data_IF_768923000942
#
_entry.id   IF_768923000942
#
_cell.length_a   1.000
_cell.length_b   1.000
_cell.length_c   1.000
_cell.angle_alpha   90.00
_cell.angle_beta   90.00
_cell.angle_gamma   90.00
#
_symmetry.space_group_name_H-M   'P 1'
#
loop_
_entity.id
_entity.type
_entity.pdbx_description
1 polymer ?
#
# COMPACT_ATOMS: atom_id res chain seq x y z
N UNK A 1 3.79 18.29 13.96
CA UNK A 1 2.64 17.31 14.46
C UNK A 1 3.07 15.76 14.21
N UNK A 2 2.16 15.24 14.84
CA UNK A 2 1.49 13.85 15.45
C UNK A 2 0.93 13.38 14.12
N UNK A 3 1.81 12.20 13.43
CA UNK A 3 0.60 11.58 12.26
C UNK A 3 -1.06 11.28 12.56
N UNK A 4 -1.68 11.87 11.95
CA UNK A 4 -3.07 11.76 12.20
C UNK A 4 -3.57 10.49 11.66
N UNK A 5 -4.14 9.01 11.74
CA UNK A 5 -4.91 7.99 11.65
C UNK A 5 -6.28 7.97 11.76
N UNK A 6 -7.45 7.89 10.96
CA UNK A 6 -8.70 7.99 10.41
C UNK A 6 -8.89 6.59 10.50
N UNK A 7 -10.21 6.41 11.47
CA UNK A 7 -10.30 5.15 11.95
C UNK A 7 -12.24 4.93 11.65
N UNK A 8 -12.44 4.29 10.56
CA UNK A 8 -13.54 3.84 10.53
C UNK A 8 -14.11 2.58 10.91
N UNK A 9 -15.33 2.84 12.24
CA UNK A 9 -15.40 1.55 12.68
C UNK A 9 -16.78 2.21 13.33
N UNK A 10 -17.89 0.92 13.23
CA UNK A 10 -18.98 1.08 14.39
C UNK A 10 -18.85 0.49 15.69
N UNK A 11 -17.58 -0.12 15.90
CA UNK A 11 -17.04 -0.79 16.91
C UNK A 11 -16.53 0.41 18.12
N UNK A 12 -17.07 0.94 19.10
CA UNK A 12 -16.83 2.06 19.70
C UNK A 12 -15.55 1.55 20.94
N UNK A 13 -15.85 -0.30 21.25
CA UNK A 13 -14.55 -0.96 22.08
C UNK A 13 -13.16 -1.09 21.42
N UNK A 14 -13.50 -1.33 20.25
CA UNK A 14 -12.45 -1.53 18.89
C UNK A 14 -11.70 -0.44 18.90
N UNK A 15 -11.89 0.76 18.83
CA UNK A 15 -12.21 1.97 18.15
C UNK A 15 -11.03 2.38 19.37
N UNK A 16 -11.60 2.16 20.70
CA UNK A 16 -10.92 2.98 22.61
C UNK A 16 -9.56 1.63 22.43
N UNK A 17 -9.58 0.47 21.91
CA UNK A 17 -8.82 0.01 21.69
C UNK A 17 -7.29 0.34 20.82
N UNK A 18 -7.87 0.74 19.49
CA UNK A 18 -6.65 0.97 18.35
C UNK A 18 -6.38 2.29 18.62
N UNK A 19 -7.02 3.12 19.12
CA UNK A 19 -6.60 4.66 19.71
C UNK A 19 -5.79 4.60 20.68
N UNK A 20 -5.99 3.84 21.70
CA UNK A 20 -4.96 3.82 22.78
C UNK A 20 -3.49 3.42 22.41
N UNK A 21 -3.44 1.95 21.52
CA UNK A 21 -2.61 1.32 21.09
C UNK A 21 -1.58 2.66 20.30
N UNK A 22 -2.39 3.52 19.12
CA UNK A 22 -1.68 4.60 18.22
C UNK A 22 -0.94 5.56 19.14
N UNK A 23 -1.92 5.99 20.13
CA UNK A 23 -1.83 7.32 20.78
C UNK A 23 -0.37 7.32 21.44
N UNK A 24 -0.04 5.65 22.21
CA UNK A 24 1.60 5.36 22.64
C UNK A 24 2.17 5.09 22.07
N UNK A 25 1.97 5.18 20.43
CA UNK A 25 3.27 4.89 19.85
C UNK A 25 3.16 6.50 18.63
N UNK A 26 2.62 7.80 19.37
CA UNK A 26 3.26 8.68 19.12
C UNK A 26 2.09 9.06 17.55
N UNK A 27 0.79 8.25 17.54
CA UNK A 27 0.28 8.74 16.82
C UNK A 27 -1.28 9.38 17.48
N UNK A 28 -1.51 10.56 16.13
CA UNK A 28 -2.72 10.80 16.62
C UNK A 28 -4.10 9.82 16.03
N UNK A 29 -5.38 9.48 17.11
CA UNK A 29 -6.49 8.82 16.14
C UNK A 29 -8.03 9.39 16.07
N UNK A 30 -8.29 9.37 15.32
CA UNK A 30 -9.74 9.77 15.12
C UNK A 30 -11.02 8.74 14.64
N UNK A 31 -11.80 8.84 15.13
CA UNK A 31 -13.25 7.83 14.98
C UNK A 31 -13.91 9.29 14.12
N UNK A 32 -14.05 8.62 12.61
CA UNK A 32 -14.76 9.04 12.01
C UNK A 32 -15.97 8.19 11.01
N UNK A 33 -16.99 8.45 10.62
CA UNK A 33 -17.86 7.95 9.89
C UNK A 33 -17.20 7.73 8.30
N UNK A 34 -18.26 6.44 8.02
CA UNK A 34 -17.92 6.17 6.44
C UNK A 34 -18.04 6.99 5.01
N UNK A 35 -19.01 8.32 5.73
CA UNK A 35 -19.64 9.55 5.24
C UNK A 35 -19.04 10.47 5.10
N UNK A 36 -18.61 10.79 6.19
CA UNK A 36 -17.49 11.91 6.69
C UNK A 36 -15.90 11.42 6.44
N UNK A 37 -15.61 10.86 5.78
CA UNK A 37 -14.18 9.86 6.08
C UNK A 37 -13.25 10.68 4.68
N UNK A 38 -13.78 10.87 3.56
CA UNK A 38 -13.56 11.78 2.15
C UNK A 38 -13.30 13.30 2.63
N UNK A 39 -14.19 13.82 3.56
CA UNK A 39 -14.07 15.39 3.95
C UNK A 39 -12.66 15.54 4.66
N UNK A 40 -13.18 14.55 5.64
CA UNK A 40 -11.71 14.54 6.46
C UNK A 40 -10.44 14.56 5.91
N UNK A 41 -9.99 13.42 5.01
CA UNK A 41 -9.44 13.04 4.57
C UNK A 41 -8.51 14.46 3.41
N UNK A 42 -9.93 15.17 3.03
CA UNK A 42 -9.28 16.29 2.41
C UNK A 42 -9.09 17.74 2.99
N UNK A 43 -9.29 18.00 4.35
CA UNK A 43 -9.73 18.64 5.39
C UNK A 43 -8.48 18.66 5.92
N UNK A 44 -7.42 17.81 6.34
CA UNK A 44 -6.78 17.66 6.96
C UNK A 44 -5.76 16.79 6.67
N UNK A 45 -4.33 16.74 7.47
CA UNK A 45 -3.15 16.25 6.89
C UNK A 45 -2.98 14.73 7.84
N UNK A 46 -3.97 13.49 6.53
CA UNK A 46 -4.44 12.43 7.47
C UNK A 46 -2.91 11.17 6.98
N UNK A 47 -2.34 10.54 7.81
CA UNK A 47 -1.16 9.54 7.39
C UNK A 47 -1.63 8.59 7.01
N UNK A 48 -2.56 8.07 7.21
CA UNK A 48 -3.42 6.52 7.08
C UNK A 48 -4.96 6.72 6.99
N UNK A 49 -5.99 5.77 6.49
CA UNK A 49 -7.10 5.30 6.85
C UNK A 49 -7.21 4.23 7.08
N UNK A 50 -8.18 3.60 8.50
CA UNK A 50 -8.34 2.41 8.94
C UNK A 50 -9.57 2.15 8.58
N UNK A 51 -10.34 1.25 7.48
CA UNK A 51 -11.67 0.65 7.89
C UNK A 51 -11.68 -1.11 8.08
N UNK A 52 -13.22 -0.88 9.46
CA UNK A 52 -13.19 -1.93 9.85
C UNK A 52 -14.51 -2.60 8.99
N UNK A 53 -14.36 -3.72 8.00
CA UNK A 53 -14.85 -4.27 7.44
C UNK A 53 -16.13 -5.49 8.32
N UNK A 54 -16.04 -5.76 10.01
CA UNK A 54 -16.33 -6.28 10.62
C UNK A 54 -18.09 -6.75 10.51
N UNK A 55 -18.17 -5.54 10.29
CA UNK A 55 -20.03 -5.48 10.47
C UNK A 55 -20.50 -5.40 8.78
N UNK A 56 -20.17 -4.62 7.97
CA UNK A 56 -20.73 -4.32 6.91
C UNK A 56 -19.64 -4.58 6.18
N UNK A 57 -19.65 -5.24 4.97
CA UNK A 57 -17.97 -5.60 4.27
C UNK A 57 -19.08 -4.93 2.85
N UNK A 58 -19.77 -4.60 2.69
CA UNK A 58 -20.33 -3.81 1.34
C UNK A 58 -20.07 -2.16 1.64
N UNK A 59 -20.74 -1.97 2.47
CA UNK A 59 -20.22 -0.64 2.72
C UNK A 59 -18.64 -0.13 2.94
N UNK A 60 -18.18 -0.94 3.71
CA UNK A 60 -16.75 -0.84 3.82
C UNK A 60 -15.92 -0.49 1.96
N UNK A 61 -16.69 -1.70 1.24
CA UNK A 61 -15.97 -1.55 -0.02
C UNK A 61 -16.13 -0.27 -0.77
N UNK A 62 -17.77 0.37 -0.24
CA UNK A 62 -18.11 1.90 -1.15
C UNK A 62 -17.06 2.49 -0.75
N UNK A 63 -17.26 2.79 0.64
CA UNK A 63 -16.26 3.72 1.40
C UNK A 63 -14.72 3.89 0.64
N UNK A 64 -14.00 2.29 0.36
CA UNK A 64 -13.03 2.20 -0.33
C UNK A 64 -12.89 2.46 -1.18
N UNK A 65 -13.86 2.81 -2.47
CA UNK A 65 -14.11 3.30 -3.57
C UNK A 65 -14.30 4.59 -3.85
N UNK A 66 -14.78 5.17 -2.40
CA UNK A 66 -14.93 6.50 -2.64
C UNK A 66 -13.50 7.28 -2.38
N UNK A 67 -13.43 6.75 -1.42
CA UNK A 67 -11.57 7.48 -1.13
C UNK A 67 -10.59 7.62 -2.35
N UNK A 68 -10.67 6.38 -2.51
CA UNK A 68 -9.93 5.98 -3.97
C UNK A 68 -10.13 6.94 -5.60
N UNK A 69 -11.47 7.34 -5.49
CA UNK A 69 -11.87 8.25 -6.73
C UNK A 69 -11.94 9.62 -6.25
N UNK A 70 -11.74 10.05 -5.10
CA UNK A 70 -11.62 11.60 -4.41
C UNK A 70 -10.07 11.72 -4.82
N UNK A 71 -9.66 12.78 -5.26
CA UNK A 71 -8.47 13.42 -5.86
C UNK A 71 -7.59 13.07 -4.47
N UNK A 72 -7.48 13.90 -3.56
CA UNK A 72 -6.72 14.34 -2.70
C UNK A 72 -6.42 13.42 -1.30
N UNK A 73 -7.67 12.67 -1.46
CA UNK A 73 -7.70 11.42 -0.79
C UNK A 73 -7.35 10.11 -1.31
N UNK A 74 -7.27 10.01 -2.34
CA UNK A 74 -6.78 9.28 -3.29
C UNK A 74 -5.19 8.22 -2.90
N UNK A 75 -4.74 9.09 -2.70
CA UNK A 75 -3.29 9.03 -1.90
C UNK A 75 -3.04 8.92 -0.86
N UNK A 76 -4.05 8.97 0.22
CA UNK A 76 -3.42 8.57 1.62
C UNK A 76 -4.16 6.72 1.64
N UNK A 77 -2.62 6.27 2.38
CA UNK A 77 -2.66 5.04 2.08
C UNK A 77 -4.08 4.41 3.37
N UNK A 78 -4.73 3.23 2.64
CA UNK A 78 -6.00 2.90 2.67
C UNK A 78 -6.32 1.36 3.04
N UNK A 79 -6.02 1.25 4.59
CA UNK A 79 -6.28 -0.40 5.11
C UNK A 79 -7.42 -0.68 5.93
N UNK A 80 -7.76 -2.05 4.91
CA UNK A 80 -9.08 -2.61 5.63
C UNK A 80 -8.60 -4.26 6.74
N UNK A 81 -9.22 -3.62 7.45
CA UNK A 81 -9.27 -4.65 8.84
C UNK A 81 -10.87 -5.89 8.29
N UNK A 82 -10.03 -7.10 8.00
CA UNK A 82 -11.00 -7.91 7.56
C UNK A 82 -11.22 -9.43 8.19
N UNK A 83 -12.68 -9.68 8.05
CA UNK A 83 -12.66 -11.42 8.31
C UNK A 83 -12.00 -12.64 7.86
N UNK A 84 -11.26 -13.56 8.52
CA UNK A 84 -10.72 -14.07 7.98
C UNK A 84 -11.65 -15.14 6.92
N UNK A 85 -11.38 -15.64 5.72
CA UNK A 85 -12.00 -16.76 4.95
C UNK A 85 -12.44 -15.93 3.70
N UNK A 86 -13.26 -14.65 3.88
CA UNK A 86 -13.60 -14.08 2.26
C UNK A 86 -12.93 -13.88 1.24
N UNK A 87 -12.04 -14.62 0.55
CA UNK A 87 -11.62 -14.03 -0.55
C UNK A 87 -11.72 -13.27 -1.86
N UNK A 88 -13.26 -13.46 -1.94
CA UNK A 88 -13.60 -12.66 -2.57
C UNK A 88 -13.99 -11.34 -2.50
N UNK A 89 -14.30 -11.07 -1.70
CA UNK A 89 -14.19 -9.48 -0.92
C UNK A 89 -12.79 -9.11 -0.73
N UNK A 90 -11.58 -9.78 -0.36
CA UNK A 90 -10.25 -9.18 -0.85
C UNK A 90 -10.00 -9.17 -1.37
N UNK A 91 -10.35 -9.53 -3.02
CA UNK A 91 -10.28 -9.35 -4.60
C UNK A 91 -11.01 -8.09 -4.66
N UNK A 92 -12.38 -8.06 -4.19
CA UNK A 92 -13.03 -6.87 -4.17
C UNK A 92 -12.31 -5.79 -3.83
N UNK A 93 -11.81 -5.31 -2.16
CA UNK A 93 -11.05 -4.39 -1.66
C UNK A 93 -9.85 -4.27 -2.83
N UNK A 94 -9.16 -5.15 -3.47
CA UNK A 94 -8.01 -5.00 -3.66
C UNK A 94 -8.64 -4.00 -5.03
N UNK A 95 -9.49 -4.64 -6.06
CA UNK A 95 -9.64 -3.65 -7.38
C UNK A 95 -10.66 -2.22 -6.94
N UNK A 96 -10.94 -2.40 -5.73
CA UNK A 96 -11.42 -1.00 -5.20
C UNK A 96 -10.26 0.14 -4.70
N UNK A 97 -9.26 -0.24 -4.68
CA UNK A 97 -7.86 0.52 -4.61
C UNK A 97 -7.25 0.41 -3.42
N UNK A 98 -7.97 -0.85 -2.10
CA UNK A 98 -7.43 -0.87 -0.94
C UNK A 98 -5.51 -0.72 -1.15
N UNK A 99 -4.81 -0.42 -0.06
CA UNK A 99 -3.64 -0.26 -0.38
C UNK A 99 -3.00 -1.54 0.66
N UNK A 100 -3.55 -1.71 1.89
CA UNK A 100 -3.39 -2.90 2.75
C UNK A 100 -4.17 -3.57 3.43
N UNK A 101 -4.52 -4.88 3.92
CA UNK A 101 -5.54 -5.61 4.32
C UNK A 101 -4.47 -6.28 5.72
N UNK A 102 -5.19 -6.49 6.61
CA UNK A 102 -4.96 -6.74 7.52
C UNK A 102 -6.20 -7.90 8.24
N UNK A 103 -5.82 -9.32 8.22
CA UNK A 103 -7.09 -10.12 8.75
C UNK A 103 -6.91 -10.35 10.11
N UNK A 104 -8.48 -10.71 10.64
CA UNK A 104 -8.44 -10.58 12.25
C UNK A 104 -8.43 -11.60 12.75
N UNK A 105 -7.91 -12.13 14.06
CA UNK A 105 -7.31 -10.51 15.02
C UNK A 105 -6.33 -10.14 14.61
N UNK A 106 -6.57 -8.99 14.16
CA UNK A 106 -5.46 -7.96 13.80
C UNK A 106 -4.27 -7.93 14.75
N UNK A 107 -2.88 -7.95 14.55
CA UNK A 107 -1.78 -8.16 15.43
C UNK A 107 -1.23 -6.75 15.39
N UNK A 108 -1.33 -6.27 16.78
CA UNK A 108 -0.91 -4.51 16.81
C UNK A 108 0.07 -4.16 16.38
N UNK A 109 1.11 -5.31 16.35
CA UNK A 109 3.19 -4.93 16.37
C UNK A 109 2.94 -4.87 14.42
N UNK A 110 2.07 -5.40 13.94
CA UNK A 110 2.04 -5.95 12.33
C UNK A 110 1.48 -4.39 11.94
N UNK A 111 0.42 -4.05 12.37
CA UNK A 111 -0.21 -2.74 12.17
C UNK A 111 0.68 -1.41 12.38
N UNK A 112 1.07 -1.39 13.46
CA UNK A 112 2.38 -0.06 13.93
C UNK A 112 3.52 -0.45 13.05
N UNK A 113 3.69 -1.17 13.10
CA UNK A 113 5.11 -1.24 11.99
C UNK A 113 4.91 -0.83 10.58
N UNK A 114 2.98 -1.96 9.95
CA UNK A 114 2.95 -0.79 8.53
C UNK A 114 2.67 0.59 9.11
N UNK A 115 2.20 1.45 9.85
CA UNK A 115 2.09 2.65 10.07
C UNK A 115 3.23 3.27 10.23
N UNK A 116 4.09 3.07 10.47
CA UNK A 116 5.38 3.48 11.33
C UNK A 116 6.05 3.26 9.88
N UNK A 117 6.13 2.57 8.73
CA UNK A 117 6.66 2.39 7.33
C UNK A 117 6.32 3.55 6.46
N UNK A 118 4.79 4.41 6.73
CA UNK A 118 4.12 5.05 5.95
C UNK A 118 5.10 6.57 6.01
N UNK A 119 5.07 7.25 4.79
CA UNK A 119 5.96 8.80 4.88
C UNK A 119 4.83 9.73 5.88
N UNK A 120 5.39 10.27 6.62
CA UNK A 120 4.96 11.44 7.36
C UNK A 120 4.60 13.00 6.91
N UNK A 121 3.77 12.74 6.11
CA UNK A 121 3.18 14.46 5.58
C UNK A 121 4.03 15.63 6.40
N UNK A 122 4.79 16.60 5.78
CA UNK A 122 5.11 17.46 6.67
C UNK A 122 7.15 17.69 6.75
N UNK A 123 7.29 16.81 6.53
CA UNK A 123 9.03 17.17 7.13
C UNK A 123 9.29 16.80 5.56
N UNK A 124 9.83 18.13 4.81
CA UNK A 124 10.95 18.03 4.11
C UNK A 124 12.08 18.15 5.11
N UNK A 125 12.35 16.69 4.92
CA UNK A 125 13.93 16.07 5.40
C UNK A 125 14.94 16.05 4.94
N UNK A 126 15.60 17.64 5.38
CA UNK A 126 16.49 18.28 5.33
C UNK A 126 17.58 17.44 6.30
N UNK A 127 17.45 16.65 6.94
CA UNK A 127 18.07 16.11 7.64
C UNK A 127 19.10 15.45 7.12
N UNK A 128 20.46 15.45 7.72
CA UNK A 128 21.84 15.12 7.49
C UNK A 128 21.59 13.85 7.29
N UNK A 129 22.22 13.49 5.88
CA UNK A 129 22.42 11.78 5.35
C UNK A 129 22.68 11.13 6.41
N UNK A 130 21.78 10.34 6.96
CA UNK A 130 22.00 9.17 7.94
C UNK A 130 22.51 8.08 7.23
N UNK A 131 24.03 8.06 7.74
CA UNK A 131 24.43 6.65 7.12
C UNK A 131 23.92 5.07 7.50
N UNK A 132 22.93 5.62 8.12
CA UNK A 132 22.58 3.85 7.87
C UNK A 132 20.78 3.95 7.21
N UNK A 133 20.80 4.93 6.36
CA UNK A 133 19.82 5.00 5.15
C UNK A 133 20.39 3.87 3.73
N UNK A 134 19.66 3.03 3.93
CA UNK A 134 19.65 2.02 3.13
C UNK A 134 20.06 2.84 1.31
N UNK A 135 20.46 1.96 0.54
CA UNK A 135 21.26 3.09 -0.82
C UNK A 135 20.22 2.94 -1.40
N UNK A 136 20.11 3.86 -2.27
CA UNK A 136 19.30 4.07 -3.20
C UNK A 136 19.27 3.13 -4.42
N UNK A 137 18.51 2.00 -5.18
CA UNK A 137 19.34 1.40 -6.17
C UNK A 137 19.36 1.62 -7.26
N UNK A 138 19.75 1.57 -8.52
CA UNK A 138 19.44 2.21 -9.65
C UNK A 138 19.49 1.19 -10.71
N UNK A 139 18.27 0.85 -11.42
CA UNK A 139 18.55 -0.23 -12.12
C UNK A 139 18.13 0.92 -14.12
N UNK A 140 18.73 1.20 -14.45
CA UNK A 140 18.85 1.65 -15.93
C UNK A 140 18.53 3.01 -15.30
N UNK A 141 17.20 3.88 -15.76
CA UNK A 141 16.91 4.94 -15.48
C UNK A 141 15.87 5.08 -14.30
N UNK A 142 15.46 3.58 -13.52
CA UNK A 142 14.90 3.84 -12.69
C UNK A 142 15.63 3.61 -10.78
N UNK A 143 15.15 4.99 -10.57
CA UNK A 143 15.77 4.55 -8.67
C UNK A 143 14.77 4.46 -7.91
N UNK A 144 15.28 3.48 -7.18
CA UNK A 144 14.53 2.98 -5.92
C UNK A 144 15.15 3.13 -4.12
N UNK A 145 14.18 3.88 -3.44
CA UNK A 145 14.28 4.06 -2.35
C UNK A 145 13.70 3.31 -1.54
N UNK A 146 14.25 2.12 -0.86
CA UNK A 146 13.02 0.91 0.00
C UNK A 146 12.19 1.21 1.43
N UNK A 147 13.31 2.35 1.84
CA UNK A 147 12.56 2.49 3.28
C UNK A 147 11.50 3.85 3.10
N UNK A 148 11.07 4.45 2.24
CA UNK A 148 10.12 5.56 1.85
C UNK A 148 8.99 4.67 0.84
N UNK A 149 9.79 3.18 -0.17
CA UNK A 149 8.67 2.62 -1.45
C UNK A 149 8.96 3.88 -2.28
N UNK A 150 9.86 4.57 -2.50
CA UNK A 150 9.60 5.60 -3.50
C UNK A 150 10.58 4.94 -4.87
N UNK A 151 9.65 5.32 -5.73
CA UNK A 151 10.41 4.53 -7.00
C UNK A 151 10.57 6.34 -8.20
N UNK A 152 11.29 6.88 -8.31
CA UNK A 152 12.10 8.03 -9.09
C UNK A 152 11.84 7.17 -10.58
N UNK A 153 12.18 8.28 -11.78
CA UNK A 153 12.36 7.84 -13.10
C UNK A 153 12.39 9.47 -13.61
N UNK A 154 13.35 10.07 -14.14
CA UNK A 154 13.82 11.50 -14.17
C UNK A 154 13.72 12.01 -12.81
N UNK A 155 12.54 13.53 -13.14
CA UNK A 155 12.37 14.27 -12.26
C UNK A 155 10.96 14.00 -11.28
N UNK A 156 10.49 12.44 -11.87
CA UNK A 156 9.05 12.29 -11.55
C UNK A 156 9.52 11.26 -10.64
N UNK A 157 8.38 11.25 -9.24
CA UNK A 157 8.74 10.07 -8.30
C UNK A 157 7.29 9.81 -7.64
N UNK A 158 6.97 8.24 -7.45
CA UNK A 158 5.83 8.09 -7.23
C UNK A 158 6.17 6.71 -6.30
N UNK A 159 5.64 6.97 -5.30
CA UNK A 159 5.15 5.73 -3.82
C UNK A 159 4.58 4.60 -4.43
N UNK A 160 5.27 3.87 -3.79
CA UNK A 160 4.53 2.14 -4.51
C UNK A 160 3.89 1.77 -2.61
N UNK A 161 2.31 0.89 -3.03
CA UNK A 161 2.16 0.05 -1.66
C UNK A 161 3.31 -1.02 -1.72
N UNK A 162 3.41 -1.52 -0.42
CA UNK A 162 4.65 -2.22 -0.34
C UNK A 162 4.84 -4.00 -1.11
N UNK A 163 3.59 -4.20 -1.45
CA UNK A 163 3.22 -5.54 -2.16
C UNK A 163 3.98 -5.06 -3.83
N UNK A 164 3.18 -4.02 -4.22
CA UNK A 164 3.91 -3.31 -5.84
C UNK A 164 5.41 -3.23 -5.52
N UNK A 165 5.60 -2.43 -4.37
CA UNK A 165 6.70 -2.20 -4.23
C UNK A 165 8.26 -3.23 -4.12
N UNK A 166 7.83 -4.83 -3.74
CA UNK A 166 8.08 -5.79 -3.85
C UNK A 166 8.37 -6.55 -4.76
N UNK A 167 6.92 -6.91 -5.33
CA UNK A 167 7.01 -6.89 -7.03
C UNK A 167 7.83 -6.52 -7.75
N UNK A 168 7.83 -5.08 -7.85
CA UNK A 168 8.85 -4.75 -8.70
C UNK A 168 10.53 -4.99 -8.56
N UNK A 169 10.83 -4.58 -7.01
CA UNK A 169 11.71 -5.17 -7.05
C UNK A 169 12.83 -6.53 -7.44
N UNK A 170 11.43 -7.82 -7.22
CA UNK A 170 11.67 -9.05 -7.04
C UNK A 170 12.06 -9.11 -9.02
N UNK A 171 11.21 -8.02 -9.49
CA UNK A 171 10.89 -8.14 -11.38
C UNK A 171 12.52 -7.54 -11.76
N UNK A 172 13.25 -6.37 -11.48
CA UNK A 172 13.95 -5.84 -11.08
C UNK A 172 15.39 -6.31 -11.02
N UNK A 173 15.44 -8.00 -9.93
CA UNK A 173 17.09 -8.47 -9.51
C UNK A 173 17.08 -8.99 -10.99
N UNK A 174 16.42 -9.46 -11.70
CA UNK A 174 16.51 -9.98 -12.96
C UNK A 174 15.87 -9.50 -14.23
N UNK A 175 15.81 -8.52 -14.69
CA UNK A 175 15.31 -8.23 -15.75
C UNK A 175 15.08 -8.91 -16.67
N UNK A 176 13.96 -9.10 -17.43
CA UNK A 176 14.08 -9.74 -19.10
C UNK A 176 13.62 -11.31 -18.19
N UNK A 177 13.79 -11.43 -17.24
CA UNK A 177 13.54 -13.29 -16.40
C UNK A 177 12.27 -13.28 -16.26
N UNK A 178 11.05 -14.60 -16.99
CA UNK A 178 10.15 -14.28 -16.11
C UNK A 178 10.36 -15.32 -14.93
N UNK A 179 8.95 -14.29 -14.40
CA UNK A 179 8.73 -14.67 -13.07
C UNK A 179 7.42 -15.34 -13.01
N UNK A 180 7.10 -16.36 -12.49
CA UNK A 180 6.14 -17.16 -11.76
C UNK A 180 5.06 -16.15 -10.81
N UNK A 181 3.87 -16.41 -11.00
CA UNK A 181 2.85 -16.18 -9.75
C UNK A 181 3.06 -16.90 -8.56
N UNK A 182 4.05 -17.81 -8.33
CA UNK A 182 4.42 -18.69 -7.01
C UNK A 182 5.85 -17.36 -6.81
N UNK A 183 6.62 -17.49 -7.59
CA UNK A 183 7.92 -16.75 -6.98
C UNK A 183 7.67 -15.69 -6.90
N UNK A 184 6.74 -14.59 -7.44
CA UNK A 184 6.25 -13.53 -7.01
C UNK A 184 5.32 -13.35 -5.74
N UNK A 185 4.69 -14.47 -5.18
CA UNK A 185 3.92 -14.61 -3.94
C UNK A 185 4.98 -14.87 -2.86
N UNK A 186 6.32 -15.42 -3.53
CA UNK A 186 7.07 -15.48 -2.06
C UNK A 186 8.45 -14.54 -2.14
N UNK A 187 8.07 -13.62 -3.13
CA UNK A 187 9.02 -12.36 -2.38
C UNK A 187 8.51 -11.06 -2.12
N UNK A 188 6.87 -11.13 -2.87
CA UNK A 188 6.43 -9.98 -2.06
C UNK A 188 5.41 -10.30 -0.75
N UNK A 189 4.75 -11.17 -1.12
CA UNK A 189 4.35 -11.53 0.39
C UNK A 189 5.27 -11.68 1.73
N UNK A 190 4.70 -11.53 3.15
CA UNK A 190 5.06 -12.02 4.35
C UNK A 190 5.19 -13.50 4.00
N UNK A 191 6.01 -14.01 5.12
CA UNK A 191 6.06 -15.52 5.29
C UNK A 191 4.76 -14.99 6.45
N UNK A 192 3.73 -16.41 6.03
CA UNK A 192 2.75 -16.88 6.70
C UNK A 192 1.19 -15.66 6.20
N UNK A 193 1.50 -15.31 4.83
CA UNK A 193 0.22 -14.66 4.16
C UNK A 193 0.03 -15.42 3.17
N UNK A 194 -1.02 -16.02 2.81
CA UNK A 194 -1.82 -16.64 2.32
C UNK A 194 -2.13 -15.66 1.04
N UNK A 195 -1.68 -15.72 -0.14
CA UNK A 195 -1.89 -15.30 -1.79
C UNK A 195 -1.85 -15.83 -2.89
N UNK A 196 -3.33 -16.09 -3.30
CA UNK A 196 -3.38 -16.69 -4.40
C UNK A 196 -2.82 -16.10 -5.65
N UNK A 197 -2.80 -16.93 -6.36
CA UNK A 197 -2.05 -16.47 -7.92
C UNK A 197 -2.11 -15.03 -8.30
N UNK A 198 -3.97 -15.40 -8.49
CA UNK A 198 -5.15 -14.23 -9.16
C UNK A 198 -5.00 -13.05 -8.03
N UNK A 199 -4.16 -13.07 -7.28
CA UNK A 199 -4.20 -11.71 -6.17
C UNK A 199 -2.84 -10.87 -7.05
N UNK A 200 -1.82 -11.54 -7.24
CA UNK A 200 -0.76 -11.05 -7.66
C UNK A 200 -0.95 -10.94 -9.28
N UNK A 201 -2.24 -10.72 -10.15
CA UNK A 201 -2.45 -10.14 -11.16
C UNK A 201 -3.20 -8.70 -10.91
N UNK A 202 -3.94 -8.80 -9.67
CA UNK A 202 -4.30 -7.62 -9.32
C UNK A 202 -3.20 -6.29 -9.46
N UNK A 203 -2.24 -7.04 -8.31
CA UNK A 203 -0.83 -6.09 -8.00
C UNK A 203 -0.37 -5.55 -9.19
N UNK A 204 0.17 -6.45 -10.20
CA UNK A 204 0.47 -6.68 -11.19
C UNK A 204 -0.49 -5.22 -12.08
N UNK A 205 -0.99 -5.53 -12.33
CA UNK A 205 -1.96 -4.79 -12.98
C UNK A 205 -2.04 -3.08 -12.41
N UNK A 206 -1.85 -2.91 -11.17
CA UNK A 206 -1.66 -1.60 -10.38
C UNK A 206 -0.12 -1.33 -10.58
N UNK A 207 0.46 -1.96 -10.41
CA UNK A 207 2.14 -1.61 -10.61
C UNK A 207 2.62 -1.23 -11.82
N UNK A 208 1.90 -1.78 -13.20
CA UNK A 208 1.89 -1.61 -14.34
C UNK A 208 1.48 0.18 -14.60
N UNK A 209 0.28 -0.05 -14.35
CA UNK A 209 -0.26 1.72 -14.63
C UNK A 209 0.45 2.83 -13.50
N UNK A 210 0.74 2.15 -12.35
CA UNK A 210 1.92 3.45 -11.69
C UNK A 210 3.45 4.17 -12.83
N UNK A 211 4.00 2.64 -12.93
CA UNK A 211 5.17 2.45 -13.86
C UNK A 211 4.61 3.57 -15.05
N UNK A 212 3.81 3.23 -16.12
CA UNK A 212 3.16 3.51 -17.15
C UNK A 212 3.25 5.31 -16.95
N UNK A 213 2.60 5.53 -16.21
CA UNK A 213 2.11 7.05 -15.74
C UNK A 213 3.35 7.81 -14.89
N UNK A 214 4.34 7.06 -14.45
CA UNK A 214 5.73 7.42 -13.90
C UNK A 214 6.90 7.71 -15.55
N UNK A 215 6.75 6.34 -15.90
CA UNK A 215 7.90 6.30 -17.12
C UNK A 215 7.13 6.98 -18.72
N UNK A 216 6.09 7.08 -18.77
CA UNK A 216 5.45 6.74 -20.31
C UNK A 216 5.14 5.66 -20.93
N UNK A 217 5.92 4.33 -20.71
CA UNK A 217 6.42 3.24 -21.64
C UNK A 217 5.55 1.90 -20.65
N UNK A 218 4.91 1.10 -21.14
CA UNK A 218 4.46 -0.28 -20.76
C UNK A 218 5.79 -1.09 -20.31
N UNK A 219 6.18 -1.10 -18.94
CA UNK A 219 7.73 -2.04 -18.91
C UNK A 219 7.65 -3.30 -18.02
N UNK A 220 6.36 -3.74 -17.75
CA UNK A 220 6.00 -4.84 -17.36
C UNK A 220 5.38 -5.70 -18.35
N UNK A 221 5.46 -7.15 -19.29
CA UNK A 221 4.92 -7.86 -19.73
C UNK A 221 4.57 -8.88 -19.33
N UNK A 222 3.39 -9.59 -20.05
CA UNK A 222 2.41 -10.63 -19.17
C UNK A 222 3.49 -11.89 -20.56
N UNK A 223 3.42 -13.20 -19.30
CA UNK A 223 3.36 -14.37 -20.32
C UNK A 223 2.42 -15.20 -19.87
N UNK A 224 1.97 -15.43 -21.04
CA UNK A 224 0.75 -16.57 -20.71
C UNK A 224 0.56 -17.96 -20.56
N UNK A 225 0.07 -18.17 -19.19
CA UNK A 225 0.81 -19.38 -18.83
C UNK A 225 1.48 -19.69 -18.12
N UNK A 226 2.42 -18.46 -17.87
CA UNK A 226 3.68 -18.69 -16.96
C UNK A 226 3.90 -17.33 -15.98
N UNK A 227 3.47 -16.70 -16.24
CA UNK A 227 3.93 -15.14 -14.99
C UNK A 227 3.94 -14.12 -15.75
N UNK A 228 5.33 -13.15 -15.22
CA UNK A 228 5.30 -11.82 -15.96
C UNK A 228 6.72 -11.55 -15.96
N UNK A 229 7.11 -10.58 -16.63
CA UNK A 229 8.74 -10.08 -16.87
C UNK A 229 8.57 -8.58 -16.84
N UNK A 230 9.85 -8.03 -16.45
CA UNK A 230 9.86 -6.74 -17.26
C UNK A 230 11.33 -6.54 -17.84
N UNK A 231 10.54 -5.55 -19.01
CA UNK A 231 11.45 -5.22 -19.93
C UNK A 231 12.16 -3.58 -19.74
N UNK A 232 13.10 -3.70 -19.11
CA UNK A 232 14.20 -2.78 -19.02
C UNK A 232 14.91 -2.36 -20.50
N UNK A 233 14.66 -1.15 -21.09
CA UNK A 233 15.81 -0.66 -22.23
C UNK A 233 17.13 -0.52 -21.77
N UNK A 234 18.30 -0.85 -21.97
CA UNK A 234 19.26 -0.37 -21.76
C UNK A 234 19.66 0.58 -22.87
N UNK A 235 19.38 1.52 -22.85
CA UNK A 235 19.55 2.32 -23.62
C UNK A 235 20.38 3.70 -23.05
#
# INVERSE_FOLDING_TARGET
MKPLVLICSNNANFYVLLAHILVREGFQAALVSEDEVVDWATAKQVTAIILDSAEDSGRTLRTCAAIKTSGAASRIPTIALVSSGDERYYLALLKAGIDENFVRPVSPARLLAYLCSLPRHGTNDTRPIDPSREPVRTFGPLRLERGRRLVGYGDKETQFGPIEFNLLQCLLEAPGRVRSRLELIEAAWPPNRYAQPRTVDVHIGRLRRALERLTGRPLIRTIRATGYALDIDES
#
